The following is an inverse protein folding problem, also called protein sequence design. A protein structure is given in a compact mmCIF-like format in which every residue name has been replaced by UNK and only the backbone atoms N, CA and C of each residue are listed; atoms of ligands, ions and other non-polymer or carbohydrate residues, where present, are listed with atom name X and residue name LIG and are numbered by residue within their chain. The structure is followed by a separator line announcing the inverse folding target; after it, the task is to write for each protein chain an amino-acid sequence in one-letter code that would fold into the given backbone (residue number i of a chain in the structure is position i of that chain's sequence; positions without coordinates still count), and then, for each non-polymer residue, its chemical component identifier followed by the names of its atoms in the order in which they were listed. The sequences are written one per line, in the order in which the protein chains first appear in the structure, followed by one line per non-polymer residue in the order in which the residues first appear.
data_IF_698592008743
#
_entry.id   IF_698592008743
#
_cell.length_a   1.000
_cell.length_b   1.000
_cell.length_c   1.000
_cell.angle_alpha   90.00
_cell.angle_beta   90.00
_cell.angle_gamma   90.00
#
_symmetry.space_group_name_H-M   'P 1'
#
loop_
_entity.id
_entity.type
_entity.pdbx_description
1 polymer ?
#
# COMPACT_ATOMS: atom_id res chain seq x y z
N UNK A 1 -17.19 -10.47 -62.80
CA UNK A 1 -17.69 -9.39 -62.32
C UNK A 1 -16.38 -8.18 -62.11
N UNK A 2 -16.04 -7.21 -62.27
CA UNK A 2 -15.19 -6.48 -62.11
C UNK A 2 -15.12 -5.07 -61.29
N UNK A 3 -14.86 -5.55 -59.82
CA UNK A 3 -15.44 -4.30 -58.19
C UNK A 3 -14.27 -3.69 -59.44
N UNK A 4 -14.95 -1.83 -59.63
CA UNK A 4 -14.36 -0.91 -59.77
C UNK A 4 -13.83 -0.32 -57.88
N UNK A 5 -12.61 -0.46 -58.07
CA UNK A 5 -12.09 0.20 -56.43
C UNK A 5 -12.31 1.82 -56.69
N UNK A 6 -12.84 2.67 -56.27
CA UNK A 6 -13.00 4.03 -56.25
C UNK A 6 -11.78 4.23 -55.55
N UNK A 7 -11.03 5.41 -55.82
CA UNK A 7 -9.69 6.21 -55.61
C UNK A 7 -10.34 7.13 -54.26
N UNK A 8 -9.75 7.28 -53.07
CA UNK A 8 -10.25 8.31 -52.26
C UNK A 8 -10.19 9.77 -53.43
N UNK A 9 -11.23 10.71 -53.17
CA UNK A 9 -11.70 12.04 -54.01
C UNK A 9 -10.12 12.57 -52.75
N UNK A 10 -10.12 14.09 -53.92
CA UNK A 10 -8.99 14.72 -53.79
C UNK A 10 -9.79 15.47 -52.45
N UNK A 11 -10.78 15.42 -52.56
CA UNK A 11 -11.97 16.15 -51.11
C UNK A 11 -11.56 15.52 -49.89
N UNK A 12 -11.62 14.22 -49.50
CA UNK A 12 -11.34 13.38 -48.27
C UNK A 12 -9.67 13.05 -47.88
N UNK A 13 -8.66 13.42 -49.01
CA UNK A 13 -7.38 13.65 -48.26
C UNK A 13 -6.94 14.72 -47.50
N UNK A 14 -7.79 16.18 -48.34
CA UNK A 14 -8.02 17.36 -48.19
C UNK A 14 -8.10 17.78 -46.66
N UNK A 15 -9.62 16.15 -46.37
CA UNK A 15 -10.07 16.29 -45.05
C UNK A 15 -9.34 15.83 -43.87
N UNK A 16 -8.51 14.66 -44.13
CA UNK A 16 -7.48 14.20 -43.71
C UNK A 16 -6.40 15.06 -43.40
N UNK A 17 -6.34 15.81 -43.89
CA UNK A 17 -4.57 16.35 -44.09
C UNK A 17 -5.15 17.82 -42.87
N UNK A 18 -6.37 18.12 -42.51
CA UNK A 18 -7.00 19.50 -42.06
C UNK A 18 -6.76 19.08 -40.71
N UNK A 19 -7.93 17.55 -40.13
CA UNK A 19 -7.67 17.03 -38.75
C UNK A 19 -6.30 16.93 -38.74
N UNK A 20 -5.46 16.13 -39.32
CA UNK A 20 -4.24 15.79 -38.81
C UNK A 20 -3.42 17.16 -38.42
N UNK A 21 -3.52 18.22 -39.46
CA UNK A 21 -3.14 19.43 -38.95
C UNK A 21 -3.71 20.59 -37.80
N UNK A 22 -4.74 19.88 -37.18
CA UNK A 22 -5.15 20.28 -35.92
C UNK A 22 -5.00 19.49 -34.75
N UNK A 23 -4.64 18.08 -35.43
CA UNK A 23 -4.47 17.39 -33.88
C UNK A 23 -3.26 17.62 -33.39
N UNK A 24 -1.99 17.94 -34.64
CA UNK A 24 -0.35 18.65 -34.67
C UNK A 24 -0.50 19.41 -33.87
N UNK A 25 -1.27 20.70 -33.58
CA UNK A 25 -1.60 22.46 -33.15
C UNK A 25 -1.90 22.25 -32.13
N UNK A 26 -2.84 21.54 -31.79
CA UNK A 26 -3.00 21.27 -30.25
C UNK A 26 -2.22 20.30 -29.46
N UNK A 27 -1.88 19.48 -30.06
CA UNK A 27 -0.59 18.30 -29.11
C UNK A 27 0.54 19.67 -29.06
N UNK A 28 0.85 20.67 -29.96
CA UNK A 28 2.32 21.25 -29.76
C UNK A 28 1.89 22.18 -28.55
N UNK A 29 1.15 23.09 -28.28
CA UNK A 29 -0.07 23.59 -27.33
C UNK A 29 0.22 23.62 -26.06
N UNK A 30 -0.40 22.29 -26.22
CA UNK A 30 -0.11 21.10 -24.15
C UNK A 30 1.44 21.15 -24.42
N UNK A 31 1.78 20.69 -25.33
CA UNK A 31 3.48 20.32 -25.30
C UNK A 31 4.35 21.68 -24.69
N UNK A 32 4.24 22.71 -25.31
CA UNK A 32 5.29 23.99 -24.58
C UNK A 32 4.38 24.41 -24.07
N UNK A 33 3.21 24.71 -23.64
CA UNK A 33 2.64 25.49 -21.97
C UNK A 33 3.21 24.17 -20.83
N UNK A 34 3.08 23.32 -20.65
CA UNK A 34 4.18 22.58 -19.33
C UNK A 34 5.26 23.15 -19.48
N UNK A 35 6.09 23.39 -20.05
CA UNK A 35 7.62 23.83 -20.18
C UNK A 35 8.33 25.24 -19.59
N UNK A 36 6.78 25.93 -19.47
CA UNK A 36 7.20 27.33 -19.00
C UNK A 36 6.65 28.04 -17.62
N UNK A 37 6.58 27.18 -17.30
CA UNK A 37 5.82 27.15 -15.43
C UNK A 37 7.11 27.27 -14.35
N UNK A 38 8.43 27.15 -15.04
CA UNK A 38 9.72 26.88 -14.17
C UNK A 38 10.70 28.08 -14.34
N UNK A 39 10.44 29.40 -14.04
CA UNK A 39 11.32 30.56 -13.49
C UNK A 39 10.62 31.48 -12.57
N UNK A 40 11.77 31.93 -11.85
CA UNK A 40 12.08 32.62 -10.80
C UNK A 40 10.18 33.88 -9.91
N UNK A 41 10.02 33.98 -8.60
CA UNK A 41 10.30 34.41 -7.83
C UNK A 41 10.71 34.20 -6.56
N UNK A 42 11.89 35.04 -5.99
CA UNK A 42 12.62 34.64 -4.95
C UNK A 42 12.87 36.12 -4.50
N UNK A 43 12.02 36.90 -3.49
CA UNK A 43 12.04 38.45 -2.66
C UNK A 43 11.45 37.66 -1.63
N UNK A 44 12.47 37.55 -0.56
CA UNK A 44 12.19 37.77 1.08
C UNK A 44 11.37 38.85 1.92
N UNK A 45 11.15 37.85 3.25
CA UNK A 45 11.29 38.72 3.81
C UNK A 45 11.11 37.78 5.05
N UNK A 46 11.53 38.41 5.99
CA UNK A 46 12.43 38.08 7.61
C UNK A 46 11.29 37.13 8.56
N UNK A 47 11.64 36.63 9.82
CA UNK A 47 10.83 36.05 10.67
C UNK A 47 10.39 34.78 10.66
N UNK A 48 10.02 33.94 11.88
CA UNK A 48 10.39 33.59 12.61
C UNK A 48 11.02 32.26 13.21
N UNK A 49 11.94 31.63 13.59
CA UNK A 49 12.39 30.17 13.62
C UNK A 49 11.19 29.25 14.25
N UNK A 50 11.20 28.40 13.57
CA UNK A 50 10.68 26.44 14.35
C UNK A 50 11.31 26.02 13.56
N UNK A 51 12.16 25.26 14.21
CA UNK A 51 13.22 24.19 13.88
C UNK A 51 12.42 22.99 13.12
N UNK A 52 12.07 23.11 12.22
CA UNK A 52 12.15 21.68 11.60
C UNK A 52 13.46 21.17 10.97
N UNK A 53 13.77 20.10 11.57
CA UNK A 53 14.91 19.18 11.18
C UNK A 53 14.90 18.98 9.63
N UNK A 54 15.67 19.42 8.68
CA UNK A 54 15.98 18.96 7.74
C UNK A 54 16.42 17.62 7.35
N UNK A 55 16.18 16.85 6.34
CA UNK A 55 16.57 15.69 5.48
C UNK A 55 17.34 14.76 5.90
N UNK A 56 16.21 13.90 6.38
CA UNK A 56 17.26 12.36 5.80
C UNK A 56 16.46 11.66 4.82
N UNK A 57 16.80 12.10 3.62
CA UNK A 57 17.00 10.79 2.48
C UNK A 57 18.33 10.73 2.48
N UNK A 58 18.31 8.85 2.46
CA UNK A 58 19.90 8.24 2.25
C UNK A 58 20.54 7.57 3.19
N UNK A 59 19.82 6.98 4.14
CA UNK A 59 20.66 6.15 5.29
C UNK A 59 20.08 4.64 5.12
N UNK A 60 18.95 4.21 4.58
CA UNK A 60 18.64 3.10 4.34
C UNK A 60 17.75 2.56 5.24
N UNK A 61 17.31 1.75 5.55
CA UNK A 61 16.64 1.10 6.48
C UNK A 61 17.58 0.91 7.41
N UNK A 62 16.90 1.12 8.80
CA UNK A 62 18.15 0.70 9.83
C UNK A 62 17.75 -0.47 11.01
N UNK A 63 16.47 -1.57 10.12
CA UNK A 63 16.48 -2.37 10.76
C UNK A 63 16.60 -4.14 9.56
N UNK A 64 17.04 -5.01 9.88
CA UNK A 64 17.33 -5.79 9.54
C UNK A 64 16.44 -6.93 10.36
N UNK A 65 16.16 -7.95 9.24
CA UNK A 65 15.83 -9.42 9.92
C UNK A 65 17.22 -9.95 10.10
N UNK A 66 17.38 -10.57 11.48
CA UNK A 66 18.39 -11.36 11.65
C UNK A 66 17.80 -12.88 12.29
N UNK A 67 18.32 -13.78 12.83
CA UNK A 67 17.62 -15.36 13.17
C UNK A 67 16.76 -14.89 14.17
N UNK A 68 17.09 -14.43 15.33
CA UNK A 68 15.73 -13.67 16.48
C UNK A 68 14.83 -13.28 16.29
N UNK A 69 14.89 -11.95 15.18
CA UNK A 69 13.52 -11.30 14.61
C UNK A 69 14.12 -9.99 14.06
N UNK A 70 13.41 -9.05 13.84
CA UNK A 70 13.98 -7.48 13.62
C UNK A 70 14.98 -7.27 14.40
N UNK A 71 15.52 -6.40 14.25
CA UNK A 71 17.06 -5.95 14.87
C UNK A 71 17.11 -4.50 14.03
N UNK A 72 17.13 -3.52 14.99
CA UNK A 72 18.16 -1.89 14.53
C UNK A 72 19.38 -2.03 14.44
N UNK A 73 19.78 -2.23 13.36
CA UNK A 73 21.70 -2.31 13.06
C UNK A 73 22.25 -1.00 13.38
N UNK A 74 21.51 0.29 13.37
CA UNK A 74 22.04 1.71 14.27
C UNK A 74 20.90 1.81 15.17
N UNK A 75 21.35 3.41 15.53
CA UNK A 75 20.67 4.11 16.60
C UNK A 75 19.65 4.52 15.59
N UNK A 76 18.55 4.23 16.47
CA UNK A 76 16.94 4.70 16.26
C UNK A 76 17.05 6.43 16.06
N UNK A 77 16.56 7.03 15.21
CA UNK A 77 15.80 8.40 15.39
C UNK A 77 14.99 8.77 16.75
N UNK A 78 14.94 9.76 17.00
CA UNK A 78 13.61 10.10 18.09
C UNK A 78 12.17 10.01 17.34
N UNK A 79 12.03 8.76 17.63
CA UNK A 79 10.46 8.31 17.46
C UNK A 79 9.46 8.46 18.50
N UNK A 80 8.16 8.65 17.99
CA UNK A 80 7.02 8.93 18.82
C UNK A 80 6.75 7.45 19.38
N UNK A 81 6.23 7.12 20.39
CA UNK A 81 6.11 5.88 21.17
C UNK A 81 5.22 5.72 20.88
N UNK A 82 4.24 6.40 19.88
CA UNK A 82 3.33 5.96 18.91
C UNK A 82 2.76 6.68 17.78
N UNK A 83 3.58 6.22 16.55
CA UNK A 83 3.44 7.05 14.91
C UNK A 83 1.84 6.84 14.79
N UNK A 84 1.40 8.04 14.44
CA UNK A 84 0.12 8.44 14.03
C UNK A 84 0.20 7.90 12.73
N UNK A 85 -0.37 6.87 11.98
CA UNK A 85 -0.86 6.52 10.50
C UNK A 85 -1.67 7.43 10.14
N UNK A 86 -1.81 7.58 8.54
CA UNK A 86 -2.67 7.83 7.97
C UNK A 86 -3.41 6.50 7.63
N UNK A 87 -4.48 6.69 7.20
CA UNK A 87 -5.58 5.19 6.78
C UNK A 87 -4.83 5.57 5.12
N UNK A 88 -4.74 4.30 5.09
CA UNK A 88 -4.15 3.47 3.53
C UNK A 88 -4.84 3.93 2.48
N UNK A 89 -6.11 4.52 2.19
CA UNK A 89 -7.07 4.43 1.60
C UNK A 89 -8.46 5.57 2.22
N UNK A 90 -9.19 5.83 1.11
CA UNK A 90 -10.36 6.96 1.90
C UNK A 90 -11.07 5.78 2.32
N UNK A 91 -11.13 6.06 3.64
CA UNK A 91 -12.25 5.31 4.58
C UNK A 91 -13.33 5.39 4.31
N UNK A 92 -14.04 7.14 3.84
CA UNK A 92 -15.28 6.99 3.33
C UNK A 92 -15.82 6.20 2.42
N UNK A 93 -15.42 5.47 1.49
CA UNK A 93 -15.75 4.21 0.97
C UNK A 93 -15.59 2.91 1.59
N UNK A 94 -14.95 2.74 2.91
CA UNK A 94 -14.80 1.33 3.37
C UNK A 94 -16.18 1.07 3.73
N UNK A 95 -16.70 -0.15 3.41
CA UNK A 95 -17.77 -0.53 3.85
C UNK A 95 -17.91 -1.54 4.92
N UNK A 96 -16.66 -2.34 5.40
CA UNK A 96 -16.47 -3.74 6.29
C UNK A 96 -14.84 -3.75 6.74
N UNK A 97 -14.95 -3.46 8.26
CA UNK A 97 -13.54 -4.08 8.90
C UNK A 97 -13.00 -5.70 8.82
N UNK A 98 -12.01 -6.53 8.08
CA UNK A 98 -11.05 -7.85 8.59
C UNK A 98 -10.29 -6.91 10.01
N UNK A 99 -10.92 -7.76 10.55
CA UNK A 99 -10.15 -7.37 12.34
C UNK A 99 -8.48 -7.85 11.91
N UNK A 100 -7.84 -7.30 12.37
CA UNK A 100 -6.37 -7.67 13.06
C UNK A 100 -6.62 -8.89 13.81
N UNK A 101 -5.72 -10.46 13.66
CA UNK A 101 -5.50 -11.33 14.89
C UNK A 101 -6.68 -11.99 15.23
N UNK A 102 -7.26 -12.49 14.02
CA UNK A 102 -8.38 -13.47 13.22
C UNK A 102 -7.97 -14.47 13.12
N UNK A 103 -8.47 -15.87 13.06
CA UNK A 103 -8.65 -16.77 12.41
C UNK A 103 -10.05 -17.27 11.02
N UNK A 104 -9.45 -16.88 9.84
CA UNK A 104 -10.22 -16.71 9.00
C UNK A 104 -9.63 -17.31 7.78
N UNK A 105 -10.45 -17.78 6.83
CA UNK A 105 -10.27 -18.76 5.78
C UNK A 105 -9.37 -19.71 5.96
N UNK A 106 -9.79 -20.78 7.59
CA UNK A 106 -8.25 -21.70 7.95
C UNK A 106 -7.33 -20.94 8.32
N UNK A 107 -6.84 -19.71 8.45
CA UNK A 107 -5.67 -19.32 8.91
C UNK A 107 -6.00 -18.16 9.45
N UNK A 108 -4.46 -18.06 10.41
CA UNK A 108 -4.43 -17.11 11.45
C UNK A 108 -4.03 -15.96 10.66
N UNK A 109 -4.36 -14.76 10.83
CA UNK A 109 -4.02 -13.57 10.42
C UNK A 109 -3.63 -12.48 11.12
N UNK A 110 -2.41 -12.10 11.40
CA UNK A 110 -2.02 -11.52 12.48
C UNK A 110 -2.32 -9.49 11.74
N UNK A 111 -2.95 -9.38 10.38
CA UNK A 111 -3.23 -7.94 9.81
C UNK A 111 -5.17 -8.05 9.52
N UNK A 112 -5.12 -7.17 9.54
CA UNK A 112 -6.45 -6.84 9.19
C UNK A 112 -6.65 -6.39 7.31
N UNK A 113 -7.87 -5.65 7.20
CA UNK A 113 -7.78 -4.82 5.65
C UNK A 113 -9.13 -4.28 6.15
N UNK A 114 -9.42 -3.41 4.50
CA UNK A 114 -10.90 -2.86 4.44
C UNK A 114 -11.16 -3.44 3.15
N UNK A 115 -12.51 -3.57 3.23
CA UNK A 115 -13.62 -4.08 1.99
C UNK A 115 -14.04 -2.34 1.55
N UNK A 116 -14.18 -3.04 0.49
CA UNK A 116 -15.38 -1.71 -0.41
C UNK A 116 -15.82 -2.61 -0.92
N UNK A 117 -17.04 -2.79 -0.58
CA UNK A 117 -17.82 -4.23 -1.21
C UNK A 117 -19.03 -2.83 -2.37
N UNK A 118 -19.19 -1.83 -2.10
CA UNK A 118 -19.40 -0.95 -3.21
C UNK A 118 -19.04 -0.60 -4.47
N UNK A 119 -17.42 -0.73 -4.60
CA UNK A 119 -16.94 -0.70 -5.58
C UNK A 119 -16.61 -2.19 -6.28
N UNK A 120 -17.60 -2.33 -7.48
CA UNK A 120 -17.35 -3.34 -8.52
C UNK A 120 -16.46 -3.14 -9.60
N UNK A 121 -15.29 -2.17 -9.37
CA UNK A 121 -14.57 -1.55 -10.70
C UNK A 121 -13.09 -2.40 -9.68
N UNK A 122 -13.14 -2.86 -8.61
CA UNK A 122 -11.60 -2.89 -8.04
C UNK A 122 -11.24 -1.33 -7.87
N UNK A 123 -11.66 -0.44 -8.24
CA UNK A 123 -10.82 0.92 -8.34
C UNK A 123 -10.62 1.88 -7.00
N UNK A 124 -9.28 0.99 -6.41
CA UNK A 124 -9.05 1.74 -5.10
C UNK A 124 -7.62 2.06 -4.73
N UNK A 125 -7.24 3.32 -4.48
CA UNK A 125 -5.97 3.78 -4.54
C UNK A 125 -5.94 3.26 -3.04
N UNK A 126 -4.64 2.55 -2.81
CA UNK A 126 -3.77 2.24 -1.54
C UNK A 126 -3.04 3.27 -1.80
N UNK A 127 -2.19 4.29 -0.33
CA UNK A 127 -0.86 4.78 -0.43
C UNK A 127 -0.32 4.55 1.03
N UNK A 128 0.81 4.64 1.04
CA UNK A 128 1.21 4.39 2.27
C UNK A 128 1.17 5.03 3.19
N UNK A 129 0.43 4.34 4.50
CA UNK A 129 0.10 4.82 6.00
C UNK A 129 1.25 5.55 6.68
N UNK A 130 2.57 5.32 6.65
CA UNK A 130 3.85 5.59 6.93
C UNK A 130 4.88 5.75 6.05
N UNK A 131 5.76 6.65 5.87
CA UNK A 131 7.26 6.54 5.30
C UNK A 131 7.47 5.44 6.12
N UNK A 132 8.80 5.26 4.87
CA UNK A 132 9.88 3.56 5.36
C UNK A 132 10.40 2.70 3.59
N UNK A 133 10.69 2.10 3.94
CA UNK A 133 11.47 1.29 3.31
C UNK A 133 11.01 -0.03 3.04
N UNK A 134 10.72 -0.45 1.83
CA UNK A 134 10.34 -1.88 1.25
C UNK A 134 11.91 -2.58 1.69
N UNK A 135 11.67 -3.64 2.67
CA UNK A 135 12.14 -4.30 2.82
C UNK A 135 12.30 -6.24 2.05
N UNK A 136 10.60 -6.39 2.16
CA UNK A 136 10.06 -7.48 1.34
C UNK A 136 9.06 -7.05 0.43
N UNK A 137 8.84 -7.80 0.05
CA UNK A 137 7.56 -8.01 -1.14
C UNK A 137 6.93 -9.58 -1.67
N UNK A 138 6.22 -9.27 -2.11
CA UNK A 138 5.60 -10.86 -2.77
C UNK A 138 5.12 -10.97 -4.31
N UNK A 139 5.06 -11.49 -4.92
CA UNK A 139 4.24 -11.69 -6.38
C UNK A 139 3.57 -12.80 -6.37
N UNK A 140 2.19 -13.36 -6.30
CA UNK A 140 1.41 -14.81 -6.29
C UNK A 140 0.63 -14.90 -7.34
N UNK A 141 0.32 -15.60 -7.37
CA UNK A 141 -1.38 -16.10 -7.63
C UNK A 141 -2.48 -15.91 -6.98
N UNK A 142 -3.09 -15.47 -6.85
CA UNK A 142 -4.28 -15.54 -5.38
C UNK A 142 -5.19 -16.99 -5.95
N UNK A 143 -5.29 -17.61 -4.83
CA UNK A 143 -5.76 -19.24 -4.86
C UNK A 143 -7.19 -19.04 -6.43
N UNK A 144 -7.36 -19.73 -7.01
CA UNK A 144 -8.34 -19.96 -7.49
C UNK A 144 -8.66 -19.17 -8.86
N UNK A 145 -8.06 -17.90 -8.89
CA UNK A 145 -8.35 -16.81 -9.71
C UNK A 145 -7.33 -16.80 -10.81
N UNK A 146 -6.17 -17.61 -10.86
CA UNK A 146 -5.20 -16.72 -11.95
C UNK A 146 -4.76 -15.95 -11.94
N UNK A 147 -5.19 -14.62 -10.64
CA UNK A 147 -4.97 -13.40 -10.67
C UNK A 147 -3.91 -12.97 -9.79
N UNK A 148 -2.95 -12.50 -10.41
CA UNK A 148 -1.45 -12.06 -9.82
C UNK A 148 -2.08 -10.78 -8.85
N UNK A 149 -1.51 -11.03 -7.52
CA UNK A 149 -1.28 -9.91 -6.84
C UNK A 149 -0.23 -9.84 -6.41
N UNK A 150 0.02 -8.91 -5.54
CA UNK A 150 1.08 -7.66 -5.05
C UNK A 150 1.21 -7.77 -3.11
N UNK A 151 2.36 -7.80 -2.66
CA UNK A 151 2.37 -7.36 -1.23
C UNK A 151 3.77 -6.64 -0.48
N UNK A 152 3.51 -5.46 0.09
CA UNK A 152 4.85 -5.05 0.32
C UNK A 152 5.15 -5.14 1.74
N UNK A 153 5.77 -5.73 2.44
CA UNK A 153 6.66 -5.04 3.78
C UNK A 153 7.22 -3.85 3.63
N UNK A 154 6.76 -2.68 4.49
CA UNK A 154 7.56 -1.13 4.40
C UNK A 154 7.83 -0.75 6.06
N UNK A 155 9.26 -1.07 6.13
CA UNK A 155 10.21 -1.00 7.60
C UNK A 155 10.33 0.62 7.83
N UNK A 156 9.93 1.41 8.70
CA UNK A 156 9.88 2.66 8.99
C UNK A 156 11.15 2.54 9.97
N UNK A 157 11.94 3.45 9.86
CA UNK A 157 13.59 3.53 11.17
C UNK A 157 12.87 3.58 12.42
N UNK A 158 11.96 3.93 12.88
CA UNK A 158 11.14 3.95 13.85
C UNK A 158 10.80 2.28 14.68
N UNK A 159 11.33 0.91 13.83
CA UNK A 159 10.60 0.07 13.90
C UNK A 159 9.17 -0.48 13.61
N UNK A 160 8.49 0.38 13.84
CA UNK A 160 7.12 -0.04 12.80
C UNK A 160 7.11 -0.30 11.53
N UNK A 161 6.59 -1.50 11.12
CA UNK A 161 6.43 -2.23 9.97
C UNK A 161 4.99 -2.03 9.85
N UNK A 162 4.64 -1.78 8.19
CA UNK A 162 3.13 -1.93 7.85
C UNK A 162 3.61 -3.07 6.29
N UNK A 163 2.82 -4.22 6.75
CA UNK A 163 2.49 -4.67 5.40
C UNK A 163 1.10 -4.29 4.84
N UNK A 164 1.13 -4.63 3.38
CA UNK A 164 0.00 -4.12 2.46
C UNK A 164 -0.20 -5.42 2.23
N UNK A 165 -1.27 -5.77 1.16
CA UNK A 165 -1.85 -7.18 0.27
C UNK A 165 -2.76 -7.36 -0.39
N UNK A 166 -2.78 -8.42 -1.26
CA UNK A 166 -3.93 -8.43 -2.36
C UNK A 166 -4.10 -6.73 -3.25
N UNK A 167 -2.59 -6.29 -3.57
CA UNK A 167 -2.48 -5.23 -4.72
C UNK A 167 -2.58 -5.65 -5.77
N UNK A 168 -3.08 -5.28 -6.91
CA UNK A 168 -3.02 -5.44 -8.03
C UNK A 168 -2.35 -4.76 -9.07
N UNK A 169 -2.54 -3.56 -9.28
CA UNK A 169 -2.27 -2.45 -10.27
C UNK A 169 -1.48 -1.46 -9.18
N UNK A 170 0.01 -1.88 -10.22
CA UNK A 170 1.12 -1.13 -9.00
C UNK A 170 1.26 0.56 -9.93
N UNK A 171 2.12 1.36 -9.48
CA UNK A 171 2.63 2.66 -9.84
C UNK A 171 3.83 1.08 -10.65
N UNK A 172 4.51 2.40 -11.59
CA UNK A 172 5.96 1.94 -12.51
C UNK A 172 6.79 1.80 -11.35
N UNK A 173 7.06 2.22 -10.67
CA UNK A 173 8.06 2.36 -9.95
C UNK A 173 8.28 0.80 -8.79
N UNK A 174 7.45 0.48 -8.34
CA UNK A 174 6.65 -0.27 -7.32
C UNK A 174 6.81 -2.14 -8.71
N UNK A 175 6.16 -1.70 -10.07
CA UNK A 175 6.29 -2.71 -10.64
C UNK A 175 7.48 -3.45 -10.73
N UNK A 176 8.02 -2.15 -11.23
CA UNK A 176 9.75 -2.59 -11.63
C UNK A 176 10.44 -3.69 -10.06
N UNK A 177 9.88 -3.29 -9.49
CA UNK A 177 10.50 -3.73 -7.97
C UNK A 177 9.76 -4.97 -7.74
N UNK A 178 8.54 -5.48 -7.94
CA UNK A 178 7.62 -6.49 -8.19
C UNK A 178 8.67 -7.71 -9.13
N UNK A 179 8.45 -7.20 -10.15
CA UNK A 179 9.13 -8.01 -11.59
C UNK A 179 10.61 -8.46 -11.24
N UNK A 180 10.98 -8.13 -10.25
CA UNK A 180 12.60 -8.42 -9.69
C UNK A 180 12.16 -9.94 -8.57
N UNK A 181 10.87 -9.97 -8.01
CA UNK A 181 10.46 -11.55 -7.26
C UNK A 181 10.42 -12.41 -8.14
N UNK A 182 10.21 -14.01 -7.29
CA UNK A 182 10.10 -14.84 -8.05
C UNK A 182 9.00 -14.90 -9.22
N UNK A 183 8.40 -15.45 -9.78
CA UNK A 183 7.74 -15.57 -11.10
C UNK A 183 6.35 -15.86 -10.06
N UNK A 184 4.86 -15.62 -10.26
CA UNK A 184 4.12 -15.21 -9.47
C UNK A 184 3.60 -17.03 -9.56
N UNK A 185 3.12 -17.62 -8.49
CA UNK A 185 2.82 -18.91 -8.16
C UNK A 185 1.77 -18.58 -7.08
N UNK A 186 0.84 -20.04 -6.53
CA UNK A 186 0.40 -20.09 -5.65
C UNK A 186 0.80 -19.86 -4.21
N UNK A 187 2.45 -19.60 -4.30
CA UNK A 187 3.16 -19.43 -3.09
C UNK A 187 3.29 -18.06 -2.90
N UNK A 188 2.73 -17.67 -2.15
CA UNK A 188 3.07 -15.90 -1.54
C UNK A 188 4.14 -15.65 -0.39
N UNK A 189 5.06 -16.25 -0.86
CA UNK A 189 5.92 -16.41 0.10
C UNK A 189 7.21 -14.74 -0.36
N UNK A 190 7.37 -14.28 0.80
CA UNK A 190 8.44 -13.07 0.25
C UNK A 190 9.35 -13.31 -0.08
N UNK A 191 9.89 -12.09 -0.73
CA UNK A 191 11.34 -12.03 -1.29
C UNK A 191 11.85 -10.71 -0.12
N UNK A 192 13.14 -11.00 -0.03
CA UNK A 192 13.89 -9.62 0.57
C UNK A 192 14.57 -8.69 -0.78
N UNK A 193 14.37 -6.98 -0.51
CA UNK A 193 14.68 -6.58 -1.31
C UNK A 193 15.94 -5.56 -0.84
N UNK A 194 16.72 -5.99 -1.01
CA UNK A 194 17.83 -5.19 -1.00
C UNK A 194 18.93 -4.76 -2.43
N UNK A 195 19.57 -3.54 -2.09
CA UNK A 195 19.31 -2.33 -1.13
C UNK A 195 17.48 -2.33 -0.83
N UNK A 196 17.19 -1.83 -0.05
CA UNK A 196 15.76 -1.38 0.55
C UNK A 196 15.64 -0.28 -0.15
N UNK A 197 13.69 0.21 -0.25
CA UNK A 197 13.56 0.79 -1.42
C UNK A 197 12.84 2.48 -0.60
N UNK A 198 12.95 3.03 -0.59
CA UNK A 198 12.27 4.23 0.40
C UNK A 198 11.22 4.74 -0.43
N UNK A 199 10.33 5.02 0.77
CA UNK A 199 8.35 5.09 -0.11
C UNK A 199 7.74 6.03 1.06
N UNK A 200 7.50 7.25 0.56
CA UNK A 200 7.08 8.30 1.01
C UNK A 200 5.83 8.19 1.70
N UNK A 201 5.71 8.81 3.04
CA UNK A 201 3.76 8.65 3.67
C UNK A 201 2.71 9.54 2.42
N UNK A 202 2.17 8.36 2.09
CA UNK A 202 0.97 8.63 1.25
C UNK A 202 1.25 8.66 -0.30
N UNK A 203 2.49 7.89 -0.52
CA UNK A 203 2.83 7.61 -2.10
C UNK A 203 1.96 6.76 -2.20
N UNK A 204 1.31 6.44 -3.43
CA UNK A 204 0.62 5.90 -3.71
C UNK A 204 1.24 3.92 -4.05
N UNK A 205 0.68 3.05 -3.71
CA UNK A 205 0.97 1.58 -3.78
C UNK A 205 0.22 1.03 -4.49
N UNK A 206 -1.02 1.01 -4.90
CA UNK A 206 -1.50 0.81 -6.10
C UNK A 206 -3.04 1.56 -6.30
N UNK A 207 -3.18 0.75 -7.18
CA UNK A 207 -4.82 2.08 -8.16
C UNK A 207 -6.03 0.52 -8.27
N UNK A 208 -5.46 -0.40 -7.84
CA UNK A 208 -6.58 -1.62 -7.79
C UNK A 208 -6.15 -2.35 -6.87
N UNK A 209 -7.17 -3.42 -6.47
CA UNK A 209 -6.91 -4.38 -4.93
C UNK A 209 -7.78 -5.88 -5.42
N UNK A 210 -7.85 -6.79 -4.67
CA UNK A 210 -8.48 -7.93 -4.34
C UNK A 210 -8.17 -8.24 -5.85
N UNK A 211 -9.54 -8.99 -5.90
CA UNK A 211 -9.99 -10.03 -6.57
C UNK A 211 -10.95 -9.56 -7.54
N UNK A 212 -10.55 -9.79 -9.23
CA UNK A 212 -11.35 -8.64 -10.08
C UNK A 212 -12.48 -10.00 -10.77
N UNK A 213 -12.37 -10.89 -11.22
CA UNK A 213 -13.27 -12.22 -11.36
C UNK A 213 -14.65 -12.37 -10.54
N UNK A 214 -13.77 -12.22 -9.39
CA UNK A 214 -14.81 -12.22 -8.43
C UNK A 214 -15.74 -11.12 -7.81
N UNK A 215 -15.19 -10.06 -8.59
CA UNK A 215 -16.10 -8.42 -8.05
C UNK A 215 -15.52 -8.30 -6.24
N UNK A 216 -14.47 -9.04 -5.90
CA UNK A 216 -13.94 -8.84 -4.05
C UNK A 216 -13.33 -7.65 -4.21
N UNK A 217 -13.24 -6.91 -3.90
CA UNK A 217 -12.65 -5.84 -3.47
C UNK A 217 -12.53 -5.61 -2.23
N UNK A 218 -11.17 -5.67 -1.58
CA UNK A 218 -10.41 -5.20 -0.58
C UNK A 218 -8.90 -5.40 -0.71
N UNK A 219 -7.85 -5.23 0.53
CA UNK A 219 -6.62 -5.07 0.61
C UNK A 219 -6.68 -5.88 2.27
N UNK A 220 -5.73 -6.44 2.43
CA UNK A 220 -5.22 -6.85 3.26
C UNK A 220 -4.06 -5.24 3.99
N UNK A 221 -4.19 -5.31 5.93
CA UNK A 221 -3.50 -4.19 6.04
C UNK A 221 -3.35 -4.79 7.87
N UNK A 222 -2.07 -4.61 7.86
CA UNK A 222 -1.22 -5.47 9.14
C UNK A 222 -0.20 -3.96 9.44
N UNK A 223 -0.45 -3.80 10.39
CA UNK A 223 1.01 -2.95 11.26
C UNK A 223 1.73 -3.95 12.42
N UNK A 224 2.68 -3.40 12.62
CA UNK A 224 3.91 -4.53 13.46
C UNK A 224 4.07 -3.58 14.29
N UNK A 225 4.56 -3.55 15.58
CA UNK A 225 5.70 -2.92 16.28
C UNK A 225 6.89 -3.36 16.61
N UNK A 226 7.85 -3.61 16.33
CA UNK A 226 8.99 -4.14 16.34
C UNK A 226 9.97 -4.18 17.50
N UNK A 227 9.21 -2.29 18.03
CA UNK A 227 10.50 -2.44 19.57
C UNK A 227 9.79 -2.90 20.93
N UNK A 228 8.65 -3.75 20.76
CA UNK A 228 8.12 -4.70 21.94
C UNK A 228 7.30 -5.61 20.80
N UNK A 229 6.99 -6.77 21.83
CA UNK A 229 5.91 -7.56 21.99
C UNK A 229 4.74 -7.07 22.26
N UNK A 230 3.25 -7.90 21.57
CA UNK A 230 2.44 -7.37 22.03
C UNK A 230 1.79 -8.23 22.75
N UNK A 231 1.17 -8.09 23.57
CA UNK A 231 0.00 -7.83 25.15
C UNK A 231 -0.01 -9.34 25.21
N UNK A 232 -1.29 -9.83 23.30
CA UNK A 232 -1.41 -11.35 23.22
C UNK A 232 -0.07 -12.59 24.15
N UNK A 233 0.52 -11.62 23.02
CA UNK A 233 2.35 -12.79 22.59
C UNK A 233 2.74 -12.90 24.11
N UNK A 234 2.35 -12.67 25.24
CA UNK A 234 2.66 -12.89 26.71
C UNK A 234 2.38 -14.14 27.21
N UNK A 235 1.23 -14.66 26.51
CA UNK A 235 0.96 -15.94 27.18
C UNK A 235 1.15 -16.68 26.66
N UNK A 236 1.56 -18.15 27.14
CA UNK A 236 2.33 -19.65 26.22
C UNK A 236 0.94 -20.55 25.24
N UNK A 237 -0.06 -20.13 25.70
CA UNK A 237 -1.24 -20.64 24.85
C UNK A 237 -0.82 -19.79 23.45
N UNK A 238 -0.61 -18.68 23.48
CA UNK A 238 -0.95 -17.71 22.22
C UNK A 238 0.37 -17.89 21.25
N UNK A 239 1.53 -18.38 22.35
CA UNK A 239 3.06 -18.61 22.04
C UNK A 239 3.05 -19.94 21.74
N UNK A 240 2.54 -20.32 21.95
CA UNK A 240 2.51 -22.01 20.99
C UNK A 240 1.55 -22.24 20.02
N UNK A 241 0.18 -21.32 19.76
CA UNK A 241 -0.76 -21.55 18.77
C UNK A 241 -0.42 -20.89 17.77
N UNK A 242 0.60 -20.05 18.13
CA UNK A 242 1.14 -19.16 16.81
C UNK A 242 3.00 -19.02 16.89
N UNK A 243 3.47 -20.11 16.74
CA UNK A 243 5.44 -20.53 17.20
C UNK A 243 5.67 -19.73 15.71
N UNK A 244 4.56 -20.93 14.82
CA UNK A 244 5.46 -20.72 13.12
C UNK A 244 5.25 -19.11 12.46
N UNK A 245 4.60 -18.28 12.80
CA UNK A 245 4.34 -17.01 12.70
C UNK A 245 4.96 -15.52 13.83
N UNK A 246 6.24 -16.35 14.56
CA UNK A 246 5.81 -15.57 15.28
C UNK A 246 6.66 -14.07 14.78
N UNK A 247 7.20 -14.30 14.08
CA UNK A 247 7.83 -12.94 13.49
C UNK A 247 6.36 -11.59 13.10
N UNK A 248 5.35 -12.00 12.58
CA UNK A 248 3.87 -11.21 12.85
C UNK A 248 3.40 -11.13 13.85
N UNK A 249 2.87 -12.43 14.44
CA UNK A 249 2.22 -12.38 15.31
C UNK A 249 2.32 -11.94 16.62
N UNK A 250 3.60 -11.77 17.10
CA UNK A 250 4.08 -11.32 18.41
C UNK A 250 4.73 -10.00 18.29
N UNK A 251 4.14 -9.21 17.31
CA UNK A 251 4.57 -7.90 16.71
C UNK A 251 3.23 -7.08 16.31
N UNK A 252 2.23 -7.80 16.21
CA UNK A 252 0.62 -7.24 15.56
C UNK A 252 0.34 -6.52 16.40
N UNK A 253 -0.49 -5.02 15.70
CA UNK A 253 -0.52 -4.38 16.84
C UNK A 253 -2.30 -4.14 16.36
N UNK A 254 -3.26 -3.52 16.97
CA UNK A 254 -5.10 -3.43 17.02
C UNK A 254 -4.76 -1.93 16.39
N UNK A 255 -4.55 -1.39 14.76
CA UNK A 255 -4.67 -0.60 14.04
C UNK A 255 -5.42 0.37 14.46
N UNK A 256 -6.82 -0.17 14.55
CA UNK A 256 -8.37 0.41 14.87
C UNK A 256 -8.13 0.95 16.18
N UNK A 257 -7.25 0.39 17.22
CA UNK A 257 -7.37 1.34 18.17
C UNK A 257 -5.97 2.16 19.04
N UNK A 258 -6.17 2.43 20.24
CA UNK A 258 -4.92 3.02 20.84
C UNK A 258 -4.09 4.12 20.46
N UNK A 259 -4.99 4.86 19.54
CA UNK A 259 -4.34 6.19 18.95
C UNK A 259 -3.17 5.93 17.86
N UNK A 260 -3.55 4.35 16.67
CA UNK A 260 -2.41 3.95 15.50
C UNK A 260 -2.98 5.00 14.28
N UNK A 261 -4.28 5.73 14.65
CA UNK A 261 -5.00 6.16 13.60
C UNK A 261 -5.71 7.81 14.17
N UNK A 262 -6.00 8.90 13.42
CA UNK A 262 -6.53 9.97 13.93
C UNK A 262 -7.69 9.74 14.74
N UNK A 263 -8.10 9.99 15.97
CA UNK A 263 -9.61 9.52 16.41
C UNK A 263 -10.78 9.84 15.92
N UNK A 264 -10.64 10.64 14.68
CA UNK A 264 -12.03 10.80 13.32
C UNK A 264 -12.23 9.15 12.96
N UNK A 265 -10.59 8.77 12.37
CA UNK A 265 -10.50 7.50 11.59
C UNK A 265 -10.97 6.56 12.47
N UNK A 266 -10.05 6.37 13.59
CA UNK A 266 -10.48 5.52 14.10
C UNK A 266 -12.34 4.49 14.71
N UNK A 267 -12.87 5.89 14.94
CA UNK A 267 -13.68 6.10 15.49
C UNK A 267 -15.22 6.03 14.08
N UNK A 268 -14.89 5.99 12.52
CA UNK A 268 -15.43 5.91 11.35
C UNK A 268 -15.20 4.35 11.56
N UNK A 269 -14.02 3.96 11.62
CA UNK A 269 -13.40 2.13 11.40
C UNK A 269 -14.08 1.27 11.94
N UNK A 270 -14.24 1.63 13.36
CA UNK A 270 -14.98 0.98 14.64
C UNK A 270 -16.49 0.59 14.94
N UNK A 271 -17.11 1.44 13.74
CA UNK A 271 -18.78 1.72 13.74
C UNK A 271 -18.66 0.92 12.78
N UNK A 272 -18.04 0.46 11.69
CA UNK A 272 -18.49 -0.13 10.81
C UNK A 272 -18.44 -1.57 10.51
N UNK A 273 -19.56 -2.55 9.86
CA UNK A 273 -19.50 -4.27 10.21
C UNK A 273 -18.00 -4.68 10.19
N UNK A 274 -17.98 -5.89 10.46
CA UNK A 274 -17.02 -6.52 10.31
C UNK A 274 -16.99 -7.50 8.73
N UNK A 275 -16.05 -7.45 8.36
CA UNK A 275 -15.96 -8.14 6.93
C UNK A 275 -15.97 -9.33 6.81
N UNK A 276 -15.18 -10.10 7.86
CA UNK A 276 -15.66 -11.64 7.66
C UNK A 276 -16.58 -12.23 9.11
N UNK A 277 -18.00 -12.58 8.35
CA UNK A 277 -19.32 -12.95 9.20
C UNK A 277 -19.49 -14.02 10.03
N UNK A 278 -18.34 -14.99 9.75
CA UNK A 278 -18.02 -16.10 11.11
C UNK A 278 -16.57 -15.33 12.20
N UNK A 279 -15.84 -14.78 11.98
CA UNK A 279 -15.10 -14.38 13.06
C UNK A 279 -15.32 -13.19 13.37
N UNK A 280 -16.61 -12.06 13.00
CA UNK A 280 -16.87 -10.91 13.49
C UNK A 280 -16.08 -10.03 13.94
N UNK A 281 -16.21 -9.34 15.11
CA UNK A 281 -15.07 -8.31 15.21
C UNK A 281 -14.71 -9.01 16.43
N UNK A 282 -14.41 -10.50 16.37
CA UNK A 282 -13.09 -11.48 17.79
C UNK A 282 -12.28 -10.87 16.95
N UNK A 283 -11.13 -10.82 18.30
CA UNK A 283 -9.98 -10.52 17.51
C UNK A 283 -8.95 -10.72 19.32
N UNK A 284 -7.99 -11.62 18.73
CA UNK A 284 -6.99 -11.55 19.98
C UNK A 284 -6.40 -10.87 20.45
N UNK A 285 -5.96 -9.24 20.01
CA UNK A 285 -5.48 -8.56 20.53
C UNK A 285 -6.43 -6.98 20.27
N UNK A 286 -7.07 -6.70 19.29
CA UNK A 286 -8.20 -5.58 19.31
C UNK A 286 -9.27 -6.00 20.64
N UNK A 287 -9.39 -4.73 21.66
CA UNK A 287 -10.64 -4.97 22.08
C UNK A 287 -11.94 -4.65 21.70
N UNK A 288 -13.18 -5.05 22.28
CA UNK A 288 -14.23 -4.76 22.05
C UNK A 288 -15.11 -3.85 22.78
#
# INVERSE_FOLDING_TARGET
MNKKQHGFSIVELLIILVVLGAIGLVGWKVFYSSNSNNINSNTGSQSQAAKTGSGEESQGSIWQQTATGWEAIKKAPDCPTQPMLKAPADISKVTAILYPGQTRGGNYKPHGGFRFDTANDNMVTVTAPLEGYIVKGTRYIADGENEVQYGFDIMNNCGIMYRVGHLRELPGNLQKIADTFPAPSSSSMNTNVNPAVFIKQGEVLATKVGIISAHNTFFDWGVYDYRKANEASKSAAYQSAHAEDKELAWHAVCWLQDGWLPNTDQTKLVALPAGDPTSGKKSDYCKQ
#
